data_IF_822310591428
#
_entry.id   IF_822310591428
#
_cell.length_a   1.000
_cell.length_b   1.000
_cell.length_c   1.000
_cell.angle_alpha   90.00
_cell.angle_beta   90.00
_cell.angle_gamma   90.00
#
_symmetry.space_group_name_H-M   'P 1'
#
loop_
_entity.id
_entity.type
_entity.pdbx_description
1 polymer ?
#
# COMPACT_ATOMS: atom_id res chain seq x y z
N UNK A 1 -16.82 27.39 3.98
CA UNK A 1 -16.82 26.00 4.39
C UNK A 1 -16.13 25.30 3.14
N UNK A 2 -14.29 25.47 3.61
CA UNK A 2 -14.03 24.98 2.11
C UNK A 2 -13.10 23.45 2.41
N UNK A 3 -14.46 22.64 1.57
CA UNK A 3 -14.59 20.99 1.29
C UNK A 3 -12.64 20.60 0.78
N UNK A 4 -12.15 20.13 2.16
CA UNK A 4 -10.58 19.46 1.81
C UNK A 4 -10.92 18.68 0.45
N UNK A 5 -10.98 19.24 -0.60
CA UNK A 5 -11.11 18.42 -1.44
C UNK A 5 -9.46 17.14 -1.81
N UNK A 6 -9.30 16.26 -1.20
CA UNK A 6 -8.08 15.18 -1.40
C UNK A 6 -8.47 14.83 -2.51
N UNK A 7 -8.30 15.46 -3.82
CA UNK A 7 -7.88 14.72 -4.71
C UNK A 7 -6.83 14.09 -5.08
N UNK A 8 -7.02 12.76 -4.19
CA UNK A 8 -5.78 11.46 -5.00
C UNK A 8 -5.61 11.37 -6.29
N UNK A 9 -5.15 12.14 -7.13
CA UNK A 9 -5.19 12.30 -8.77
C UNK A 9 -4.02 11.87 -9.14
N UNK A 10 -2.81 11.90 -7.74
CA UNK A 10 -1.45 12.00 -7.97
C UNK A 10 -0.79 10.69 -7.15
N UNK A 11 -1.06 9.35 -7.13
CA UNK A 11 -0.85 8.38 -6.61
C UNK A 11 -0.78 7.54 -6.82
N UNK A 12 0.45 7.77 -7.77
CA UNK A 12 0.99 6.84 -8.93
C UNK A 12 2.66 7.13 -8.36
N UNK A 13 2.65 5.67 -8.19
CA UNK A 13 4.34 5.34 -7.65
C UNK A 13 4.69 5.16 -8.79
N UNK A 14 6.29 5.80 -9.33
CA UNK A 14 6.94 5.71 -10.20
C UNK A 14 7.21 3.88 -10.61
N UNK A 15 7.47 3.74 -11.71
CA UNK A 15 7.21 2.24 -12.46
C UNK A 15 8.90 1.84 -11.68
N UNK A 16 9.66 2.41 -11.40
CA UNK A 16 11.08 1.87 -10.73
C UNK A 16 10.10 1.78 -9.11
N UNK A 17 9.46 2.31 -8.35
CA UNK A 17 8.95 2.33 -7.07
C UNK A 17 7.83 1.10 -6.92
N UNK A 18 7.47 1.48 -7.87
CA UNK A 18 6.63 0.02 -7.89
C UNK A 18 6.99 -1.19 -8.23
N UNK A 19 7.78 -1.30 -8.99
CA UNK A 19 8.80 -2.76 -9.12
C UNK A 19 9.77 -3.09 -7.97
N UNK A 20 10.03 -1.61 -6.95
CA UNK A 20 10.69 -1.87 -5.93
C UNK A 20 9.55 -2.51 -4.78
N UNK A 21 8.42 -1.46 -4.72
CA UNK A 21 7.44 -2.75 -3.94
C UNK A 21 6.85 -4.36 -4.16
N UNK A 22 7.08 -4.05 -5.10
CA UNK A 22 6.26 -5.20 -6.00
C UNK A 22 7.52 -6.53 -5.71
N UNK A 23 8.29 -5.79 -5.91
CA UNK A 23 9.75 -7.43 -5.55
C UNK A 23 9.88 -7.48 -4.04
N UNK A 24 9.66 -6.50 -2.97
CA UNK A 24 9.74 -6.36 -1.36
C UNK A 24 8.06 -7.30 -1.01
N UNK A 25 7.29 -6.86 -1.57
CA UNK A 25 6.06 -7.86 -1.02
C UNK A 25 6.07 -9.33 -1.71
N UNK A 26 6.65 -9.40 -2.76
CA UNK A 26 7.14 -10.66 -3.23
C UNK A 26 7.50 -11.56 -2.45
N UNK A 27 8.69 -10.91 -2.10
CA UNK A 27 9.60 -12.02 -0.80
C UNK A 27 8.95 -11.93 0.39
N UNK A 28 8.33 -10.80 0.94
CA UNK A 28 7.59 -11.32 1.80
C UNK A 28 6.24 -12.18 2.05
N UNK A 29 5.37 -12.31 0.74
CA UNK A 29 4.89 -13.15 0.43
C UNK A 29 5.21 -14.82 0.59
N UNK A 30 6.34 -15.00 -0.40
CA UNK A 30 6.90 -16.58 -0.19
C UNK A 30 7.27 -16.78 1.15
N UNK A 31 7.97 -15.79 2.21
CA UNK A 31 8.37 -16.07 3.11
C UNK A 31 7.04 -16.42 3.98
N UNK A 32 6.26 -16.04 3.85
CA UNK A 32 4.81 -16.11 4.49
C UNK A 32 4.13 -17.16 3.91
N UNK A 33 4.25 -18.23 2.98
CA UNK A 33 3.36 -18.62 1.81
C UNK A 33 2.63 -19.61 2.79
N UNK A 34 3.29 -20.12 3.77
CA UNK A 34 2.99 -20.92 4.43
C UNK A 34 1.32 -20.79 5.02
N UNK A 35 1.26 -19.24 5.01
CA UNK A 35 -0.34 -18.93 5.49
C UNK A 35 -1.16 -18.79 4.74
N UNK A 36 -0.98 -18.99 3.22
CA UNK A 36 -1.19 -18.39 2.12
C UNK A 36 -1.25 -19.46 1.41
N UNK A 37 -1.20 -21.03 1.40
CA UNK A 37 -1.37 -22.04 0.73
C UNK A 37 -1.98 -22.00 -1.11
N UNK A 38 -2.72 -21.51 -0.83
CA UNK A 38 -4.05 -21.46 -1.86
C UNK A 38 -4.27 -20.15 -2.47
N UNK A 39 -3.36 -19.10 -2.10
CA UNK A 39 -3.03 -18.19 -2.99
C UNK A 39 -1.73 -17.81 -3.78
N UNK A 40 -1.70 -17.42 -4.88
CA UNK A 40 -0.75 -17.52 -5.68
C UNK A 40 -0.33 -16.40 -6.18
N UNK A 41 1.06 -16.11 -6.30
CA UNK A 41 1.67 -14.62 -5.94
C UNK A 41 1.08 -13.73 -7.49
N UNK A 42 1.37 -14.55 -8.56
CA UNK A 42 0.02 -14.10 -10.07
C UNK A 42 -0.98 -13.32 -9.57
N UNK A 43 -1.73 -14.17 -9.23
CA UNK A 43 -3.00 -13.42 -8.68
C UNK A 43 -3.59 -12.46 -8.11
N UNK A 44 -2.52 -12.10 -6.77
CA UNK A 44 -1.94 -11.27 -5.80
C UNK A 44 -1.19 -9.96 -6.83
N UNK A 45 -0.35 -9.96 -7.65
CA UNK A 45 0.16 -8.61 -8.39
C UNK A 45 -0.68 -8.91 -9.02
N UNK A 46 -1.24 -9.41 -10.35
CA UNK A 46 -2.40 -8.56 -10.60
C UNK A 46 -3.78 -7.55 -10.10
N UNK A 47 -4.07 -8.05 -9.44
CA UNK A 47 -5.22 -7.51 -8.11
C UNK A 47 -4.63 -6.17 -7.74
N UNK A 48 -2.75 -6.24 -7.30
CA UNK A 48 -2.36 -4.94 -6.94
C UNK A 48 -2.08 -3.81 -8.18
N UNK A 49 -1.88 -4.65 -9.10
CA UNK A 49 -1.38 -3.58 -10.41
C UNK A 49 -2.55 -3.51 -11.18
N UNK A 50 -3.74 -4.08 -10.40
CA UNK A 50 -5.20 -3.23 -11.12
C UNK A 50 -5.70 -1.96 -10.74
N UNK A 51 -5.37 -2.26 -8.97
CA UNK A 51 -6.07 -1.16 -7.83
C UNK A 51 -4.69 -0.13 -7.33
N UNK A 52 -4.03 0.78 -8.08
CA UNK A 52 -3.20 1.87 -7.78
C UNK A 52 -3.06 2.28 -6.57
N UNK A 53 -4.58 2.95 -6.05
CA UNK A 53 -4.86 3.01 -4.34
C UNK A 53 -4.54 2.31 -3.21
N UNK A 54 -4.71 0.69 -3.83
CA UNK A 54 -4.19 -0.18 -2.71
C UNK A 54 -2.36 -0.69 -2.91
N UNK A 55 -1.92 -0.16 -3.66
CA UNK A 55 -0.57 -0.25 -3.72
C UNK A 55 -0.29 1.11 -3.16
N UNK A 56 -0.25 1.46 -3.48
CA UNK A 56 -0.10 3.34 -2.72
C UNK A 56 0.08 3.07 -1.38
N UNK A 57 -1.19 2.88 -0.88
CA UNK A 57 -1.33 2.32 0.77
C UNK A 57 -0.32 1.03 1.25
N UNK A 58 -0.50 0.34 0.96
CA UNK A 58 0.23 -0.52 1.01
C UNK A 58 1.89 -0.23 1.27
N UNK A 59 2.18 0.64 0.29
CA UNK A 59 3.56 1.36 0.18
C UNK A 59 4.41 2.23 1.09
N UNK A 60 2.80 3.25 1.53
CA UNK A 60 2.55 3.44 2.90
C UNK A 60 2.86 2.78 4.22
N UNK A 61 1.95 1.82 4.52
CA UNK A 61 2.29 1.27 5.68
C UNK A 61 3.94 0.50 5.50
N UNK A 62 4.38 0.34 4.39
CA UNK A 62 5.86 -0.84 4.45
C UNK A 62 6.66 0.60 4.43
N UNK A 63 6.53 1.59 4.39
CA UNK A 63 7.36 2.60 4.43
C UNK A 63 7.26 3.54 6.14
N UNK A 64 6.11 3.32 6.43
CA UNK A 64 6.18 3.62 7.95
C UNK A 64 6.16 2.78 8.89
N UNK A 65 6.17 1.57 8.37
CA UNK A 65 6.72 0.54 9.46
C UNK A 65 6.29 0.15 11.14
N UNK A 66 5.63 1.28 11.78
CA UNK A 66 5.50 1.48 13.07
C UNK A 66 4.91 2.43 13.21
N UNK A 67 3.37 1.86 13.85
CA UNK A 67 2.30 2.25 14.55
C UNK A 67 3.00 3.28 15.62
N UNK A 68 3.11 4.28 15.66
CA UNK A 68 3.70 4.94 16.66
C UNK A 68 3.68 6.55 15.97
N UNK A 69 2.54 7.32 14.90
CA UNK A 69 1.82 8.55 15.64
C UNK A 69 0.35 8.47 15.09
N UNK A 70 -0.31 8.54 15.80
CA UNK A 70 -1.92 8.95 16.22
C UNK A 70 -1.51 10.73 17.05
N UNK A 71 -1.11 11.47 16.42
CA UNK A 71 -1.18 12.87 16.80
C UNK A 71 -2.85 12.38 16.92
N UNK A 72 -3.58 12.12 17.80
CA UNK A 72 -4.86 12.94 18.35
C UNK A 72 -5.45 14.37 17.88
N UNK A 73 -4.99 15.38 16.64
CA UNK A 73 -5.44 16.22 16.79
C UNK A 73 -7.22 16.14 16.33
N UNK A 74 -7.13 16.71 17.86
CA UNK A 74 -8.38 16.87 17.87
C UNK A 74 -9.73 17.47 16.90
N UNK A 75 -10.70 16.98 16.42
CA UNK A 75 -11.88 17.49 15.84
C UNK A 75 -12.11 18.62 16.14
N UNK A 76 -11.83 19.59 14.94
CA UNK A 76 -12.40 21.31 15.39
C UNK A 76 -13.69 21.23 15.09
N UNK A 77 -14.50 21.58 16.60
CA UNK A 77 -15.76 22.05 16.93
C UNK A 77 -15.74 22.28 17.93
#
# INVERSE_FOLDING_TARGET
MNGFVMKNEQKGLSPEQREELLNVLKVRFEKNRNRHKDLEWNGVQAKLTANAEKLWSLNEMEKTGEWDYFPTKGKPQ
#
